data_IF_601887470362
#
_entry.id   IF_601887470362
#
_cell.length_a   1.000
_cell.length_b   1.000
_cell.length_c   1.000
_cell.angle_alpha   90.00
_cell.angle_beta   90.00
_cell.angle_gamma   90.00
#
_symmetry.space_group_name_H-M   'P 1'
#
loop_
_entity.id
_entity.type
_entity.pdbx_description
1 polymer ?
#
# COMPACT_ATOMS: atom_id res chain seq x y z
N UNK A 1 0.15 -5.37 15.59
CA UNK A 1 -0.19 -5.43 14.23
C UNK A 1 1.04 -5.79 13.45
N UNK A 2 2.01 -5.90 13.54
CA UNK A 2 3.35 -6.67 12.97
C UNK A 2 2.67 -7.98 12.66
N UNK A 3 2.24 -9.17 13.61
CA UNK A 3 2.24 -10.25 12.91
C UNK A 3 0.88 -10.19 11.89
N UNK A 4 -0.21 -9.16 12.00
CA UNK A 4 -0.93 -9.68 10.64
C UNK A 4 -0.23 -9.32 9.68
N UNK A 5 0.40 -8.21 9.20
CA UNK A 5 1.14 -8.04 8.46
C UNK A 5 1.88 -9.20 7.73
N UNK A 6 3.01 -10.15 8.47
CA UNK A 6 3.27 -11.19 8.07
C UNK A 6 2.40 -12.39 7.44
N UNK A 7 1.24 -12.48 8.59
CA UNK A 7 0.06 -13.76 7.89
C UNK A 7 -0.32 -12.80 6.35
N UNK A 8 -0.71 -11.65 6.07
CA UNK A 8 -1.08 -11.26 5.15
C UNK A 8 -0.09 -11.31 3.43
N UNK A 9 1.22 -11.67 4.27
CA UNK A 9 2.24 -11.40 3.60
C UNK A 9 2.11 -13.21 3.13
N UNK A 10 2.23 -14.37 4.13
CA UNK A 10 2.19 -15.54 4.07
C UNK A 10 1.15 -16.06 3.11
N UNK A 11 -0.08 -15.62 3.76
CA UNK A 11 -1.04 -16.22 2.61
C UNK A 11 -1.33 -15.64 1.09
N UNK A 12 -0.33 -14.37 0.85
CA UNK A 12 -0.28 -13.73 -0.78
C UNK A 12 1.27 -15.08 -1.29
N UNK A 13 2.35 -14.94 -0.62
CA UNK A 13 2.92 -16.76 -1.25
C UNK A 13 2.32 -17.64 -1.26
N UNK A 14 1.14 -18.03 -0.26
CA UNK A 14 0.53 -19.40 -0.90
C UNK A 14 -0.24 -19.13 -2.05
N UNK A 15 -0.65 -17.57 -2.91
CA UNK A 15 -1.56 -17.68 -3.77
C UNK A 15 -2.76 -17.14 -3.10
N UNK A 16 -2.91 -17.18 -1.76
CA UNK A 16 -4.59 -16.84 -1.27
C UNK A 16 -4.54 -15.26 -1.37
N UNK A 17 -5.76 -14.75 -1.83
CA UNK A 17 -6.08 -13.57 -2.22
C UNK A 17 -6.60 -12.50 -0.27
N UNK A 18 -6.29 -11.88 -0.02
CA UNK A 18 -6.81 -11.21 0.72
C UNK A 18 -7.55 -9.94 0.05
N UNK A 19 -9.07 -9.90 0.64
CA UNK A 19 -10.31 -9.34 0.16
C UNK A 19 -9.91 -7.91 1.48
N UNK A 20 -10.70 -6.37 1.08
CA UNK A 20 -10.96 -5.74 1.36
C UNK A 20 -12.13 -5.54 2.71
N UNK A 21 -12.28 -5.25 3.24
CA UNK A 21 -13.55 -5.37 4.26
C UNK A 21 -14.48 -4.75 3.15
N UNK A 22 -15.59 -5.18 3.16
CA UNK A 22 -16.99 -4.86 2.48
C UNK A 22 -18.07 -4.91 3.23
N UNK A 23 -19.09 -3.55 3.28
CA UNK A 23 -20.19 -3.50 3.95
C UNK A 23 -21.22 -4.85 4.11
N UNK A 24 -21.48 -4.93 3.19
CA UNK A 24 -22.14 -5.82 2.65
C UNK A 24 -22.32 -7.94 3.02
N UNK A 25 -20.38 -7.95 2.95
CA UNK A 25 -20.02 -8.98 3.34
C UNK A 25 -19.26 -9.31 4.62
N UNK A 26 -17.96 -8.32 4.71
CA UNK A 26 -17.81 -8.34 6.08
C UNK A 26 -18.21 -8.84 7.63
N UNK A 27 -17.63 -9.50 8.45
CA UNK A 27 -18.70 -9.99 9.56
C UNK A 27 -17.08 -8.52 10.51
N UNK A 28 -17.64 -8.41 11.72
CA UNK A 28 -16.49 -8.19 13.03
C UNK A 28 -15.10 -8.95 12.63
N UNK A 29 -14.80 -10.29 12.41
CA UNK A 29 -13.79 -11.02 12.53
C UNK A 29 -13.01 -11.28 10.99
N UNK A 30 -11.86 -11.47 10.29
CA UNK A 30 -11.39 -11.90 9.43
C UNK A 30 -12.50 -13.53 9.30
N UNK A 31 -12.96 -13.52 7.95
CA UNK A 31 -13.60 -14.80 7.26
C UNK A 31 -12.87 -15.18 5.99
N UNK A 32 -13.56 -16.07 5.48
CA UNK A 32 -12.90 -17.18 4.44
C UNK A 32 -14.14 -16.89 3.09
N UNK A 33 -13.83 -16.14 2.02
CA UNK A 33 -14.61 -16.53 1.18
C UNK A 33 -14.30 -16.79 -0.30
N UNK A 34 -14.92 -17.74 -1.08
CA UNK A 34 -14.69 -17.83 -2.18
C UNK A 34 -12.92 -18.52 -2.25
N UNK A 35 -12.19 -19.48 -0.88
CA UNK A 35 -10.89 -19.21 -1.49
C UNK A 35 -10.03 -18.30 -1.02
N UNK A 36 -10.61 -16.92 -0.64
CA UNK A 36 -9.95 -15.54 -0.11
C UNK A 36 -10.20 -15.45 1.10
N UNK A 37 -8.95 -14.42 1.67
CA UNK A 37 -9.77 -14.20 3.08
C UNK A 37 -10.42 -12.83 3.27
N UNK A 38 -11.56 -12.69 3.78
CA UNK A 38 -11.88 -11.20 3.22
C UNK A 38 -11.42 -10.81 4.81
N UNK A 39 -11.50 -9.24 4.53
CA UNK A 39 -10.85 -8.39 5.89
C UNK A 39 -12.09 -8.07 6.92
N UNK A 40 -11.33 -8.48 8.53
CA UNK A 40 -12.73 -8.20 8.97
C UNK A 40 -12.96 -6.54 9.43
N UNK A 41 -14.47 -6.02 9.67
CA UNK A 41 -14.33 -4.87 9.82
C UNK A 41 -14.32 -4.26 11.19
N UNK A 42 -14.07 -5.13 12.31
CA UNK A 42 -13.36 -4.42 13.39
C UNK A 42 -11.70 -4.21 13.24
N UNK A 43 -11.12 -4.54 12.70
CA UNK A 43 -9.54 -4.20 12.09
C UNK A 43 -10.07 -2.95 11.13
N UNK A 44 -10.68 -2.59 11.26
CA UNK A 44 -10.59 -1.10 10.31
C UNK A 44 -10.94 0.14 11.68
N UNK A 45 -9.72 1.06 11.82
CA UNK A 45 -9.29 1.87 13.14
C UNK A 45 -10.68 2.64 13.24
N UNK A 46 -10.95 2.59 14.48
CA UNK A 46 -11.78 3.65 14.58
C UNK A 46 -13.20 2.93 14.24
N UNK A 47 -13.53 1.81 14.70
CA UNK A 47 -14.32 1.23 14.15
C UNK A 47 -14.63 0.49 15.48
N UNK A 48 -15.51 0.94 16.45
CA UNK A 48 -15.98 -0.01 17.40
C UNK A 48 -16.86 -1.07 17.28
N UNK A 49 -17.19 -1.66 18.30
CA UNK A 49 -18.01 -3.04 18.40
C UNK A 49 -19.49 -2.37 18.36
N UNK A 50 -19.70 -1.23 18.75
CA UNK A 50 -21.62 -1.58 18.63
C UNK A 50 -21.65 -1.56 17.19
N UNK A 51 -20.71 0.06 16.58
CA UNK A 51 -21.09 -0.07 14.94
C UNK A 51 -20.85 -1.20 13.99
N UNK A 52 -19.97 -1.97 14.27
CA UNK A 52 -19.75 -2.85 14.05
C UNK A 52 -21.38 -4.25 13.43
N UNK A 53 -21.60 -4.09 14.96
CA UNK A 53 -22.47 -5.24 15.54
C UNK A 53 -24.29 -4.45 14.79
N UNK A 54 -24.21 -3.02 15.29
CA UNK A 54 -25.48 -2.60 14.23
C UNK A 54 -25.59 -2.51 12.73
N UNK A 55 -24.08 -2.47 12.10
CA UNK A 55 -24.14 -2.67 10.51
C UNK A 55 -24.60 -4.66 10.31
N UNK A 56 -24.22 -5.21 11.22
CA UNK A 56 -24.32 -6.87 10.93
C UNK A 56 -26.16 -7.00 11.08
N UNK A 57 -26.74 -6.42 11.97
CA UNK A 57 -27.96 -6.73 12.55
C UNK A 57 -28.96 -5.88 11.22
N UNK A 58 -28.40 -4.84 11.31
CA UNK A 58 -29.25 -4.04 10.15
C UNK A 58 -29.36 -4.86 8.60
N UNK A 59 -28.02 -5.30 8.21
CA UNK A 59 -28.18 -6.07 7.25
C UNK A 59 -29.17 -7.22 6.98
N UNK A 60 -28.86 -8.11 8.11
CA UNK A 60 -29.49 -9.05 8.47
C UNK A 60 -31.45 -8.78 8.54
N UNK A 61 -31.61 -7.78 9.40
CA UNK A 61 -33.25 -7.48 9.16
C UNK A 61 -33.69 -6.47 7.70
N UNK A 62 -32.60 -5.86 7.07
CA UNK A 62 -33.22 -5.50 5.83
C UNK A 62 -32.63 -5.64 4.60
N UNK A 63 -31.51 -6.80 4.27
CA UNK A 63 -30.99 -6.85 3.31
C UNK A 63 -29.98 -6.30 3.18
N UNK A 64 -29.06 -6.75 2.19
CA UNK A 64 -27.99 -6.14 1.55
C UNK A 64 -28.16 -4.25 1.48
N UNK A 65 -27.57 -3.72 1.73
CA UNK A 65 -26.76 -1.67 1.73
C UNK A 65 -26.86 -1.62 0.04
N UNK A 66 -27.79 -1.08 -0.75
CA UNK A 66 -28.06 -0.68 -1.78
C UNK A 66 -26.69 0.37 -1.98
N UNK A 67 -26.68 1.28 -1.33
CA UNK A 67 -25.95 2.19 -1.69
C UNK A 67 -25.51 3.23 -0.57
N UNK A 68 -24.41 4.48 -0.23
CA UNK A 68 -24.02 4.70 0.39
C UNK A 68 -25.01 5.45 1.36
N UNK A 69 -26.30 5.95 0.34
CA UNK A 69 -27.20 6.90 0.82
C UNK A 69 -27.83 6.07 2.05
N UNK A 70 -28.36 4.84 1.59
CA UNK A 70 -29.00 3.88 2.12
C UNK A 70 -28.52 2.75 3.42
N UNK A 71 -27.54 3.25 3.33
CA UNK A 71 -26.54 2.42 4.04
C UNK A 71 -26.34 3.49 5.50
N UNK A 72 -26.26 4.96 5.15
CA UNK A 72 -26.57 6.01 5.91
C UNK A 72 -27.75 6.40 6.86
N UNK A 73 -28.83 6.17 5.91
CA UNK A 73 -30.55 6.04 5.92
C UNK A 73 -30.44 5.76 7.51
N UNK A 74 -30.23 3.85 7.03
CA UNK A 74 -30.53 2.57 7.60
C UNK A 74 -29.80 3.13 9.20
N UNK A 75 -28.75 3.37 9.02
CA UNK A 75 -27.49 3.27 10.49
C UNK A 75 -27.92 4.67 11.45
N UNK A 76 -28.45 5.79 10.56
CA UNK A 76 -28.63 7.22 11.24
C UNK A 76 -29.31 7.35 12.90
N UNK A 77 -28.49 7.44 13.35
CA UNK A 77 -28.71 7.43 14.66
C UNK A 77 -27.95 6.54 15.68
N UNK A 78 -27.31 5.50 15.11
CA UNK A 78 -26.85 4.23 15.44
C UNK A 78 -24.88 4.53 16.09
N UNK A 79 -23.82 5.19 15.92
CA UNK A 79 -23.12 5.75 16.65
C UNK A 79 -22.30 5.53 15.49
N UNK A 80 -22.66 6.16 14.17
CA UNK A 80 -22.28 5.56 12.59
C UNK A 80 -22.05 7.28 12.32
N UNK A 81 -20.55 7.26 12.68
CA UNK A 81 -20.29 9.55 12.40
C UNK A 81 -19.34 9.59 10.94
N UNK A 82 -19.36 10.98 10.99
CA UNK A 82 -18.29 11.50 9.17
C UNK A 82 -17.42 10.74 8.98
N UNK A 83 -16.22 10.64 10.75
CA UNK A 83 -15.08 9.36 10.63
C UNK A 83 -15.55 8.19 10.40
N UNK A 84 -16.50 7.11 10.83
CA UNK A 84 -16.65 6.14 10.79
C UNK A 84 -16.62 6.01 8.95
N UNK A 85 -17.58 6.61 8.66
CA UNK A 85 -17.77 6.48 7.07
C UNK A 85 -16.14 7.30 6.12
N UNK A 86 -15.84 8.02 6.44
CA UNK A 86 -14.17 8.16 6.02
C UNK A 86 -13.49 7.05 6.07
N UNK A 87 -13.54 6.59 7.38
CA UNK A 87 -12.59 4.91 7.29
C UNK A 87 -13.00 3.66 6.58
N UNK A 88 -14.01 4.16 6.61
CA UNK A 88 -15.22 3.03 5.56
C UNK A 88 -14.93 2.93 4.00
N UNK A 89 -14.74 4.20 3.60
CA UNK A 89 -14.33 4.98 2.22
C UNK A 89 -13.01 4.46 2.08
N UNK A 90 -12.09 5.08 3.24
CA UNK A 90 -10.51 4.64 2.82
C UNK A 90 -9.91 3.11 2.70
N UNK A 91 -10.84 2.55 3.75
CA UNK A 91 -10.56 1.26 3.90
C UNK A 91 -10.93 0.06 2.65
N UNK A 92 -11.93 0.77 1.68
CA UNK A 92 -12.64 0.51 0.56
C UNK A 92 -13.91 -0.66 0.86
N UNK A 93 -14.20 -0.61 2.35
CA UNK A 93 -15.57 -1.28 2.22
C UNK A 93 -17.08 -1.07 1.50
N UNK A 94 -17.26 0.07 1.02
CA UNK A 94 -18.24 0.74 -0.37
C UNK A 94 -17.65 0.12 -1.73
N UNK A 95 -16.80 -0.19 -1.88
CA UNK A 95 -16.34 -0.43 -3.32
C UNK A 95 -17.67 -1.05 -3.93
N UNK A 96 -18.08 -2.09 -3.53
CA UNK A 96 -18.94 -2.79 -3.68
C UNK A 96 -20.17 -1.87 -4.33
N UNK A 97 -20.35 -0.79 -4.10
CA UNK A 97 -21.47 0.19 -4.72
C UNK A 97 -21.38 0.66 -6.02
N UNK A 98 -20.56 0.26 -6.45
CA UNK A 98 -20.24 1.12 -7.94
C UNK A 98 -19.49 1.92 -8.07
N UNK A 99 -19.36 2.48 -6.83
CA UNK A 99 -18.58 4.14 -7.06
C UNK A 99 -17.29 3.82 -6.79
N UNK A 100 -16.31 5.42 -7.17
CA UNK A 100 -14.71 5.12 -6.68
C UNK A 100 -14.59 5.19 -5.00
N UNK A 101 -13.60 5.19 -4.68
CA UNK A 101 -13.10 5.63 -3.40
C UNK A 101 -13.44 7.43 -3.27
N UNK A 102 -12.44 7.65 -4.07
CA UNK A 102 -12.90 9.34 -4.44
C UNK A 102 -14.22 10.04 -4.52
N UNK A 103 -15.24 9.62 -5.73
CA UNK A 103 -16.32 9.66 -5.70
C UNK A 103 -17.08 9.64 -4.25
N UNK A 104 -16.94 8.83 -3.23
CA UNK A 104 -17.64 8.73 -2.24
C UNK A 104 -16.94 9.63 -0.89
N UNK A 105 -15.91 9.61 -0.98
CA UNK A 105 -14.93 10.89 -0.05
C UNK A 105 -15.66 11.91 -0.39
N UNK A 106 -15.72 12.85 -1.94
CA UNK A 106 -16.55 14.02 -2.19
C UNK A 106 -17.24 14.33 -2.03
N UNK A 107 -18.98 13.17 -1.43
CA UNK A 107 -19.97 13.27 -1.24
C UNK A 107 -20.88 12.71 0.17
N UNK A 108 -19.75 11.97 0.80
CA UNK A 108 -20.04 11.41 2.11
C UNK A 108 -20.82 12.14 3.10
N UNK A 109 -19.97 13.53 3.26
CA UNK A 109 -20.67 15.02 4.21
C UNK A 109 -22.13 15.33 3.75
N UNK A 110 -22.28 15.43 2.19
CA UNK A 110 -23.17 15.55 1.98
C UNK A 110 -24.28 15.05 2.06
N UNK A 111 -24.16 14.08 1.56
CA UNK A 111 -24.87 12.70 1.83
C UNK A 111 -25.28 12.40 3.84
N UNK A 112 -24.71 12.38 4.40
CA UNK A 112 -25.03 12.43 5.96
C UNK A 112 -25.84 13.49 6.28
N UNK A 113 -25.50 15.00 5.52
CA UNK A 113 -26.32 16.31 6.39
C UNK A 113 -27.73 16.04 5.81
N UNK A 114 -28.20 15.57 4.43
CA UNK A 114 -29.05 15.30 3.88
C UNK A 114 -30.05 14.36 4.63
N UNK A 115 -29.34 13.22 4.97
CA UNK A 115 -29.74 12.19 5.80
C UNK A 115 -30.42 12.71 7.15
N UNK A 116 -29.36 13.57 7.53
CA UNK A 116 -30.02 14.14 9.08
C UNK A 116 -30.89 15.15 9.29
N UNK A 117 -30.94 15.75 7.78
CA UNK A 117 -32.28 16.49 7.70
C UNK A 117 -33.52 16.04 7.27
N UNK A 118 -33.33 14.54 6.56
CA UNK A 118 -35.00 14.12 6.30
C UNK A 118 -35.24 13.67 7.84
N UNK A 119 -34.08 12.97 8.69
CA UNK A 119 -34.60 12.38 9.83
C UNK A 119 -35.06 13.63 10.74
N UNK A 120 -34.64 14.92 10.99
CA UNK A 120 -35.09 15.71 11.78
C UNK A 120 -36.70 16.59 11.61
N UNK A 121 -36.70 16.00 10.31
CA UNK A 121 -38.05 16.63 9.40
C UNK A 121 -39.34 15.35 9.94
N UNK A 122 -39.22 15.07 9.53
CA UNK A 122 -39.90 13.41 9.96
C UNK A 122 -40.23 13.56 11.19
N UNK A 123 -39.51 13.55 12.32
CA UNK A 123 -39.31 13.86 14.06
C UNK A 123 -40.43 14.94 14.26
N UNK A 124 -40.05 16.29 13.77
CA UNK A 124 -40.95 17.40 13.87
C UNK A 124 -42.71 17.30 13.69
N UNK A 125 -42.96 16.08 12.65
CA UNK A 125 -43.92 16.03 12.10
C UNK A 125 -44.46 17.38 10.60
N UNK A 126 -43.62 18.27 10.73
CA UNK A 126 -43.46 18.72 9.36
C UNK A 126 -42.94 17.90 8.16
N UNK A 127 -44.12 17.90 7.08
CA UNK A 127 -43.75 17.66 5.80
C UNK A 127 -42.95 18.35 5.13
N UNK A 128 -41.43 17.21 5.27
CA UNK A 128 -40.66 18.06 4.24
C UNK A 128 -41.25 18.24 2.63
N UNK A 129 -40.77 18.94 1.93
CA UNK A 129 -40.50 19.65 0.31
C UNK A 129 -40.66 18.06 0.00
N UNK A 130 -40.13 17.46 0.08
CA UNK A 130 -39.60 15.77 -0.50
C UNK A 130 -40.58 15.18 -0.30
N UNK A 131 -41.75 15.22 0.77
CA UNK A 131 -42.65 14.66 0.90
C UNK A 131 -43.83 15.04 0.18
N UNK A 132 -44.19 16.07 -0.25
CA UNK A 132 -44.74 16.81 -1.55
C UNK A 132 -44.60 16.51 -2.98
N UNK A 133 -43.10 16.15 -3.40
CA UNK A 133 -42.38 16.09 -4.68
C UNK A 133 -43.04 14.66 -5.23
N UNK A 134 -43.17 15.16 -6.80
CA UNK A 134 -43.56 13.76 -7.45
C UNK A 134 -41.69 12.75 -7.36
N UNK A 135 -41.87 11.74 -7.91
CA UNK A 135 -40.93 10.49 -8.04
C UNK A 135 -40.18 11.11 -8.99
N UNK A 136 -40.81 12.03 -9.82
CA UNK A 136 -39.70 12.13 -11.28
C UNK A 136 -38.70 13.34 -10.27
N UNK A 137 -39.24 14.37 -9.62
CA UNK A 137 -38.79 15.76 -8.92
C UNK A 137 -37.95 15.23 -7.70
N UNK A 138 -38.30 14.26 -7.22
CA UNK A 138 -37.08 13.03 -6.21
C UNK A 138 -35.56 13.01 -6.77
N UNK A 139 -35.94 12.56 -8.12
CA UNK A 139 -34.64 11.94 -8.85
C UNK A 139 -33.41 13.12 -9.39
N UNK A 140 -34.24 14.70 -9.29
CA UNK A 140 -33.47 15.23 -9.82
C UNK A 140 -32.62 15.93 -7.91
N UNK A 141 -33.03 15.54 -6.92
CA UNK A 141 -32.56 15.83 -5.87
C UNK A 141 -31.68 14.95 -5.58
N UNK A 142 -31.37 13.28 -6.40
CA UNK A 142 -30.19 12.36 -5.79
C UNK A 142 -29.16 12.84 -5.86
N UNK A 143 -28.17 13.05 -4.64
CA UNK A 143 -26.96 12.97 -4.85
C UNK A 143 -26.45 12.04 -5.82
N UNK A 144 -25.94 12.96 -6.81
CA UNK A 144 -25.26 11.65 -8.13
C UNK A 144 -23.48 12.02 -7.40
N UNK A 145 -23.01 10.61 -7.91
CA UNK A 145 -21.90 10.13 -7.99
C UNK A 145 -20.73 11.73 -8.88
N UNK A 146 -20.14 12.35 -8.49
CA UNK A 146 -19.70 13.33 -9.51
C UNK A 146 -18.77 12.29 -10.30
N UNK A 147 -18.93 13.54 -11.51
CA UNK A 147 -17.39 12.20 -13.05
C UNK A 147 -16.21 12.60 -12.73
N UNK A 148 -15.51 11.85 -11.53
CA UNK A 148 -14.03 11.89 -11.05
C UNK A 148 -13.68 10.67 -11.16
N UNK A 149 -12.49 10.43 -11.66
CA UNK A 149 -11.50 9.01 -11.56
C UNK A 149 -11.04 8.52 -10.31
N UNK A 150 -10.61 7.60 -9.73
CA UNK A 150 -10.16 6.99 -8.86
C UNK A 150 -8.97 7.60 -8.50
N UNK A 151 -8.45 7.74 -7.19
CA UNK A 151 -7.30 7.73 -6.60
C UNK A 151 -6.57 7.27 -7.06
N UNK A 152 -5.37 7.86 -7.74
CA UNK A 152 -3.88 7.53 -7.91
C UNK A 152 -3.50 5.97 -6.94
N UNK A 153 -2.55 4.68 -7.19
CA UNK A 153 -2.72 3.61 -6.18
C UNK A 153 -1.63 3.77 -5.40
N UNK A 154 -0.91 5.22 -5.19
CA UNK A 154 -0.33 5.42 -4.28
C UNK A 154 -1.20 5.77 -3.13
N UNK A 155 -1.80 6.93 -3.45
CA UNK A 155 -3.02 7.82 -2.52
C UNK A 155 -3.94 6.02 -2.08
N UNK A 156 -4.76 4.86 -2.69
CA UNK A 156 -5.51 3.82 -2.07
C UNK A 156 -4.54 3.36 -0.64
N UNK A 157 -3.38 3.32 -1.52
CA UNK A 157 -2.35 2.00 -0.13
C UNK A 157 -1.99 3.04 0.67
N UNK A 158 -1.62 4.34 0.66
CA UNK A 158 -1.88 5.16 1.71
C UNK A 158 -2.90 5.29 2.94
N UNK A 159 -3.78 5.47 2.59
CA UNK A 159 -5.21 5.08 3.14
C UNK A 159 -5.49 3.26 3.59
N UNK A 160 -5.11 2.95 2.79
CA UNK A 160 -5.30 1.33 3.42
C UNK A 160 -4.34 1.28 4.63
N UNK A 161 -3.38 1.75 4.70
CA UNK A 161 -2.42 1.69 5.56
C UNK A 161 -2.59 2.90 6.81
N UNK A 162 -3.24 3.81 6.67
CA UNK A 162 -3.81 4.60 7.37
C UNK A 162 -4.27 3.78 8.70
N UNK A 163 -5.98 3.25 7.92
CA UNK A 163 -7.09 2.63 8.41
C UNK A 163 -7.06 1.69 9.05
N UNK A 164 -6.39 0.25 8.19
CA UNK A 164 -5.95 -1.46 8.39
C UNK A 164 -4.83 -1.12 8.68
N UNK A 165 -3.92 -0.34 8.69
CA UNK A 165 -2.67 -0.81 9.10
C UNK A 165 -1.82 -1.83 8.41
N UNK A 166 -2.35 -2.24 7.24
CA UNK A 166 -1.77 -2.82 6.25
C UNK A 166 -1.85 -2.62 4.94
N UNK A 167 -1.53 -2.92 3.78
CA UNK A 167 -1.59 -2.96 2.53
C UNK A 167 -2.58 -3.84 1.68
N UNK A 168 -3.77 -4.21 1.23
CA UNK A 168 -4.46 -5.10 0.56
C UNK A 168 -4.72 -4.95 -0.95
N UNK A 169 -4.83 -3.85 -1.66
CA UNK A 169 -5.06 -3.82 -2.98
C UNK A 169 -3.24 -3.55 -3.65
N UNK A 170 -2.75 -3.87 -3.23
CA UNK A 170 -1.11 -3.79 -3.39
C UNK A 170 0.09 -3.70 -2.54
N UNK A 171 1.10 -3.54 -3.13
CA UNK A 171 2.06 -2.90 -2.20
C UNK A 171 2.83 -1.83 -2.56
N UNK A 172 3.65 -0.82 -2.33
CA UNK A 172 4.29 0.15 -2.83
C UNK A 172 5.48 0.22 -3.65
N UNK A 173 6.13 -1.26 -3.26
CA UNK A 173 7.27 -1.83 -4.52
C UNK A 173 6.69 -2.59 -5.33
N UNK A 174 5.66 -2.63 -5.07
CA UNK A 174 5.37 -3.81 -6.21
C UNK A 174 5.87 -3.72 -7.87
N UNK A 175 5.59 -2.04 -8.10
CA UNK A 175 6.29 -1.35 -9.51
C UNK A 175 8.23 -1.41 -9.87
N UNK A 176 8.59 -1.66 -8.11
CA UNK A 176 9.71 -1.73 -8.02
C UNK A 176 10.46 -3.52 -7.67
N UNK A 177 9.68 -3.96 -8.00
CA UNK A 177 9.84 -5.63 -7.52
C UNK A 177 11.27 -6.58 -8.08
N UNK A 178 11.00 -6.15 -9.39
CA UNK A 178 12.17 -6.13 -10.48
C UNK A 178 13.78 -5.48 -10.00
N UNK A 179 13.92 -4.49 -9.78
CA UNK A 179 14.59 -3.54 -9.72
C UNK A 179 15.27 -4.08 -7.82
N UNK A 180 14.53 -4.37 -7.12
CA UNK A 180 14.55 -4.54 -5.53
C UNK A 180 15.56 -6.32 -5.74
N UNK A 181 14.52 -6.93 -6.62
CA UNK A 181 14.90 -8.32 -6.84
C UNK A 181 16.53 -8.90 -6.87
N UNK A 182 17.20 -8.03 -8.07
CA UNK A 182 18.27 -7.54 -8.96
C UNK A 182 19.28 -7.25 -7.62
N UNK A 183 19.07 -6.31 -6.93
CA UNK A 183 19.79 -5.51 -6.19
C UNK A 183 20.33 -6.31 -4.78
N UNK A 184 19.43 -6.42 -4.10
CA UNK A 184 19.09 -7.06 -2.74
C UNK A 184 20.05 -8.83 -2.80
N UNK A 185 21.04 -9.07 -1.62
CA UNK A 185 21.33 -9.86 -1.18
C UNK A 185 20.81 -11.11 0.16
N UNK A 186 19.79 -10.11 0.56
CA UNK A 186 19.41 -10.61 1.79
C UNK A 186 17.73 -9.94 1.52
N UNK A 187 16.46 -10.81 1.92
CA UNK A 187 15.30 -10.32 2.36
C UNK A 187 15.03 -10.29 3.65
N UNK A 188 14.16 -9.03 4.31
CA UNK A 188 13.59 -8.48 5.22
C UNK A 188 13.39 -9.98 6.03
N UNK A 189 12.82 -10.68 5.30
CA UNK A 189 11.93 -12.20 6.10
C UNK A 189 13.47 -12.64 6.46
N UNK A 190 14.50 -12.74 6.08
CA UNK A 190 15.39 -14.14 6.26
C UNK A 190 16.23 -13.41 7.45
N UNK A 191 15.96 -12.27 8.42
CA UNK A 191 16.22 -11.89 9.74
C UNK A 191 15.29 -12.18 10.56
N UNK A 192 14.46 -13.14 10.63
CA UNK A 192 13.41 -13.83 11.43
C UNK A 192 13.99 -15.27 11.22
N UNK A 193 14.11 -15.38 12.92
CA UNK A 193 14.11 -17.53 13.31
C UNK A 193 13.34 -18.18 11.73
N UNK A 194 13.64 -19.15 11.52
CA UNK A 194 13.02 -20.00 10.38
C UNK A 194 12.10 -21.02 11.63
N UNK A 195 11.35 -21.74 11.31
CA UNK A 195 10.28 -22.25 12.41
C UNK A 195 10.48 -23.72 12.01
N UNK A 196 11.44 -24.14 11.31
CA UNK A 196 12.07 -25.67 11.38
C UNK A 196 13.30 -25.16 12.13
N UNK A 197 14.39 -24.40 12.13
CA UNK A 197 15.78 -24.41 13.05
C UNK A 197 15.99 -23.34 14.25
N UNK A 198 14.95 -22.60 14.16
CA UNK A 198 14.55 -21.45 15.42
C UNK A 198 15.72 -20.58 14.87
N UNK A 199 16.68 -20.44 13.56
CA UNK A 199 17.78 -19.41 13.21
C UNK A 199 17.38 -18.64 12.22
N UNK A 200 17.95 -17.57 12.28
CA UNK A 200 17.69 -16.57 11.27
C UNK A 200 18.57 -17.35 9.64
N UNK A 201 18.23 -17.00 8.28
CA UNK A 201 18.95 -17.47 7.34
C UNK A 201 19.98 -16.64 7.35
N UNK A 202 19.92 -14.82 7.42
CA UNK A 202 21.23 -14.58 7.48
C UNK A 202 22.31 -14.85 8.85
N UNK A 203 23.45 -15.15 8.98
CA UNK A 203 24.54 -14.75 9.91
C UNK A 203 24.51 -13.66 10.45
N UNK A 204 25.51 -13.76 12.03
CA UNK A 204 25.85 -13.10 12.37
C UNK A 204 27.33 -12.25 12.20
N UNK A 205 26.90 -10.61 11.65
CA UNK A 205 28.57 -10.43 11.37
C UNK A 205 28.12 -10.34 9.31
N UNK A 206 27.73 -11.31 8.90
CA UNK A 206 27.47 -11.05 7.70
C UNK A 206 27.02 -9.46 7.32
N UNK A 207 27.99 -9.21 5.84
CA UNK A 207 26.99 -8.18 5.11
C UNK A 207 26.52 -8.28 3.69
N UNK A 208 25.30 -7.61 4.05
CA UNK A 208 24.23 -7.69 3.05
C UNK A 208 23.44 -6.63 2.16
N UNK A 209 22.85 -6.56 1.48
CA UNK A 209 21.98 -5.54 0.82
C UNK A 209 20.16 -5.56 0.89
N UNK A 210 19.97 -4.92 1.54
CA UNK A 210 18.19 -4.75 1.86
C UNK A 210 18.02 -4.09 1.30
N UNK A 211 16.57 -4.03 0.36
CA UNK A 211 16.00 -3.02 -0.32
C UNK A 211 14.88 -2.75 0.45
N UNK A 212 14.23 -1.67 0.28
CA UNK A 212 12.70 -1.65 0.98
C UNK A 212 12.67 0.40 1.20
N UNK A 213 11.18 0.32 1.61
CA UNK A 213 10.50 1.57 1.69
C UNK A 213 10.99 1.81 3.54
N UNK A 214 11.60 2.76 3.76
CA UNK A 214 11.59 3.09 5.41
C UNK A 214 9.83 3.46 5.59
N UNK A 215 9.40 3.00 6.67
CA UNK A 215 7.93 2.75 7.65
C UNK A 215 8.36 3.64 8.94
N UNK A 216 8.97 3.43 9.41
CA UNK A 216 9.02 4.04 10.67
C UNK A 216 10.60 4.63 10.50
N UNK A 217 10.80 6.26 11.73
CA UNK A 217 11.92 6.55 11.97
C UNK A 217 11.73 7.10 13.48
N UNK A 218 13.09 6.67 14.12
CA UNK A 218 12.74 7.09 15.87
C UNK A 218 14.59 7.75 15.47
N UNK A 219 14.70 9.10 16.09
CA UNK A 219 15.63 9.49 16.32
C UNK A 219 15.90 9.59 17.95
N UNK A 220 17.37 9.02 18.34
CA UNK A 220 17.54 8.48 19.47
C UNK A 220 18.88 9.88 19.52
N UNK A 221 20.00 9.98 20.80
CA UNK A 221 21.03 10.90 21.24
C UNK A 221 21.91 10.12 21.84
N UNK A 222 23.06 9.63 21.22
CA UNK A 222 24.30 8.84 21.74
C UNK A 222 24.66 9.53 23.35
N UNK A 223 25.59 8.93 23.99
CA UNK A 223 25.59 9.84 25.55
C UNK A 223 26.85 10.77 25.29
N UNK A 224 27.33 10.84 23.87
CA UNK A 224 27.97 12.13 23.41
C UNK A 224 27.56 12.91 22.32
N UNK A 225 25.97 13.33 22.58
CA UNK A 225 25.16 14.04 22.14
C UNK A 225 25.28 14.19 20.63
N UNK A 226 25.67 12.88 19.75
CA UNK A 226 25.45 12.92 18.09
C UNK A 226 24.26 11.96 18.38
N UNK A 227 23.34 12.23 17.04
CA UNK A 227 22.19 11.67 16.28
C UNK A 227 22.56 10.36 15.95
N UNK A 228 21.46 10.03 16.21
CA UNK A 228 21.67 8.39 15.70
C UNK A 228 20.21 7.66 14.93
N UNK A 229 19.91 6.50 14.23
CA UNK A 229 18.40 6.41 13.82
C UNK A 229 18.10 4.98 14.16
N UNK A 230 16.86 4.49 14.70
CA UNK A 230 16.79 3.38 14.31
C UNK A 230 15.11 3.35 13.33
N UNK A 231 15.61 2.89 12.02
CA UNK A 231 14.60 2.66 11.10
C UNK A 231 14.08 1.63 10.89
N UNK A 232 12.56 1.43 10.55
CA UNK A 232 11.83 0.05 10.51
C UNK A 232 11.84 0.23 8.59
N UNK A 233 12.68 -1.02 8.08
CA UNK A 233 12.78 -0.75 6.61
C UNK A 233 11.54 -2.51 6.27
N UNK A 234 10.89 -1.52 5.55
CA UNK A 234 9.48 -2.40 5.02
C UNK A 234 9.93 -3.03 3.34
N UNK A 235 9.81 -4.52 2.78
CA UNK A 235 10.32 -5.00 1.70
C UNK A 235 8.52 -5.51 1.44
N UNK A 236 8.99 -6.32 0.33
CA UNK A 236 8.08 -7.54 -0.27
C UNK A 236 7.67 -8.12 0.53
N UNK A 237 8.38 -8.30 1.56
CA UNK A 237 8.34 -9.65 2.19
C UNK A 237 8.29 -9.47 3.76
N UNK A 238 8.40 -8.60 4.06
CA UNK A 238 8.41 -8.66 5.61
C UNK A 238 9.30 -7.48 6.26
N UNK A 239 9.45 -7.25 7.34
CA UNK A 239 10.13 -5.44 8.09
C UNK A 239 11.45 -6.30 8.87
N UNK A 240 12.35 -5.07 8.77
CA UNK A 240 13.72 -5.24 9.61
C UNK A 240 14.02 -3.82 10.05
N UNK A 241 14.72 -3.70 11.49
CA UNK A 241 15.05 -2.54 11.76
C UNK A 241 16.27 -2.57 11.57
N UNK A 242 16.51 -1.55 11.70
CA UNK A 242 17.97 -1.35 10.73
C UNK A 242 18.60 -0.03 11.87
N UNK A 243 19.94 -0.45 12.44
CA UNK A 243 20.32 0.80 13.08
C UNK A 243 21.09 1.17 12.33
N UNK A 244 20.96 2.97 12.71
CA UNK A 244 22.08 3.74 11.86
C UNK A 244 22.82 4.63 12.90
N UNK A 245 23.98 4.35 12.69
CA UNK A 245 24.81 5.06 13.90
C UNK A 245 25.21 6.77 13.28
N UNK A 246 25.73 7.51 14.23
CA UNK A 246 26.06 9.00 14.12
C UNK A 246 26.70 9.09 12.24
N UNK A 247 27.69 8.46 12.48
CA UNK A 247 28.86 8.58 11.16
C UNK A 247 27.89 8.35 10.13
N UNK A 248 27.00 7.63 9.78
CA UNK A 248 26.53 7.17 8.84
C UNK A 248 24.97 7.71 8.92
N UNK A 249 24.41 8.01 10.05
CA UNK A 249 23.04 9.10 9.66
C UNK A 249 23.73 10.40 9.14
N UNK A 250 24.89 11.03 9.57
CA UNK A 250 24.78 12.65 8.75
C UNK A 250 25.53 12.63 7.82
N UNK A 251 25.77 11.22 7.13
CA UNK A 251 26.03 11.26 5.43
C UNK A 251 24.70 10.50 4.50
N UNK A 252 23.53 10.25 5.02
CA UNK A 252 22.71 9.77 4.68
C UNK A 252 21.35 10.10 5.13
N UNK A 253 21.18 11.41 6.02
CA UNK A 253 20.01 11.65 6.69
C UNK A 253 18.81 12.22 5.56
N UNK A 254 19.22 13.16 4.47
CA UNK A 254 18.44 13.18 3.48
C UNK A 254 17.38 11.90 3.14
N UNK A 255 18.20 10.62 3.02
CA UNK A 255 17.45 9.88 2.35
C UNK A 255 16.58 9.12 3.70
N UNK A 256 16.84 9.53 4.97
CA UNK A 256 16.59 8.57 5.93
C UNK A 256 15.17 9.40 6.27
N UNK A 257 14.12 9.31 5.27
CA UNK A 257 12.52 9.63 5.54
C UNK A 257 11.53 8.85 5.43
N UNK A 258 10.72 8.79 6.17
CA UNK A 258 9.51 7.69 6.11
C UNK A 258 8.70 7.66 4.49
N UNK A 259 8.47 6.68 3.88
CA UNK A 259 8.27 6.46 2.28
C UNK A 259 9.52 6.71 1.75
N UNK A 260 10.45 6.89 2.03
CA UNK A 260 11.48 6.78 1.03
C UNK A 260 12.03 5.28 0.77
N UNK A 261 12.17 4.90 -0.45
CA UNK A 261 12.24 3.54 -0.85
C UNK A 261 14.17 3.54 -1.14
N UNK A 262 14.66 3.04 -0.41
CA UNK A 262 16.43 2.91 -0.19
C UNK A 262 16.82 1.23 -0.38
N UNK A 263 18.01 1.05 -1.04
CA UNK A 263 18.98 0.36 -0.91
C UNK A 263 19.89 0.59 0.52
N UNK A 264 19.97 -0.85 1.49
CA UNK A 264 20.88 -0.43 2.66
C UNK A 264 21.89 -1.25 2.17
N UNK A 265 22.70 -1.11 2.67
CA UNK A 265 24.42 -1.94 2.63
C UNK A 265 24.84 -2.23 4.30
N UNK A 266 25.00 -2.99 4.71
CA UNK A 266 24.94 -3.18 6.02
C UNK A 266 25.54 -4.54 6.28
N UNK A 267 25.98 -4.47 8.01
CA UNK A 267 26.26 -6.07 8.54
C UNK A 267 24.77 -6.79 9.29
N UNK A 268 24.71 -7.41 9.18
CA UNK A 268 23.93 -8.39 10.42
C UNK A 268 23.96 -8.73 11.54
N UNK A 269 23.09 -7.71 12.75
CA UNK A 269 23.42 -8.11 13.88
C UNK A 269 22.52 -8.79 14.49
N UNK A 270 22.71 -9.91 14.93
CA UNK A 270 22.04 -11.43 15.17
C UNK A 270 21.99 -11.17 16.91
N UNK A 271 20.87 -11.52 17.53
CA UNK A 271 20.54 -11.46 19.32
C UNK A 271 19.92 -12.84 19.53
N UNK A 272 20.40 -13.53 20.64
CA UNK A 272 19.73 -15.20 20.33
C UNK A 272 17.75 -15.07 20.77
N UNK A 273 17.44 -15.93 20.39
CA UNK A 273 15.99 -15.62 20.12
C UNK A 273 15.51 -14.50 20.09
N UNK A 274 15.77 -14.07 18.99
CA UNK A 274 15.55 -12.09 18.67
C UNK A 274 15.22 -11.88 16.46
N UNK A 275 14.58 -11.64 16.42
CA UNK A 275 15.14 -11.28 15.17
C UNK A 275 16.09 -10.70 14.40
N UNK A 276 16.90 -10.66 14.14
CA UNK A 276 18.39 -10.23 13.55
C UNK A 276 18.15 -8.63 13.58
N UNK A 277 19.09 -7.62 13.61
CA UNK A 277 18.75 -6.25 13.08
C UNK A 277 20.27 -6.13 11.79
N UNK A 278 19.71 -4.75 11.06
CA UNK A 278 20.70 -4.32 10.11
C UNK A 278 21.62 -3.45 10.64
N UNK A 279 23.25 -3.50 10.55
CA UNK A 279 23.69 -2.35 11.01
C UNK A 279 23.66 -1.44 10.19
N UNK A 280 23.88 -0.34 9.60
CA UNK A 280 23.85 0.35 8.44
C UNK A 280 25.18 1.21 8.34
N UNK A 281 25.92 0.63 7.15
CA UNK A 281 27.20 1.49 6.59
C UNK A 281 26.34 2.25 5.24
N UNK A 282 25.91 1.97 4.57
CA UNK A 282 25.09 3.00 3.51
C UNK A 282 24.07 2.83 2.76
N UNK A 283 23.27 3.48 2.30
CA UNK A 283 22.11 3.74 1.88
C UNK A 283 22.24 4.84 0.50
N UNK A 284 21.54 4.02 -0.28
CA UNK A 284 20.88 4.16 -1.74
C UNK A 284 19.88 4.41 -1.98
N UNK A 285 19.20 5.44 -2.92
CA UNK A 285 17.95 5.62 -3.26
C UNK A 285 17.35 4.40 -4.37
N UNK A 286 16.40 4.19 -4.60
CA UNK A 286 16.12 2.70 -5.52
C UNK A 286 16.03 3.77 -6.98
N UNK A 287 16.23 5.07 -6.71
CA UNK A 287 16.61 5.37 -8.29
C UNK A 287 17.64 6.19 -9.13
N UNK A 288 18.36 6.05 -7.36
CA UNK A 288 20.16 5.93 -8.06
C UNK A 288 20.58 4.67 -8.17
N UNK A 289 19.62 3.77 -8.32
CA UNK A 289 20.37 2.05 -9.17
C UNK A 289 19.95 2.55 -10.41
N UNK A 290 21.32 2.34 -11.62
CA UNK A 290 21.32 2.28 -12.88
C UNK A 290 20.24 1.11 -13.52
N UNK A 291 19.10 1.45 -14.34
CA UNK A 291 17.97 0.82 -14.98
C UNK A 291 19.09 0.65 -16.09
N UNK A 292 18.49 -0.83 -16.62
CA UNK A 292 19.04 -1.48 -17.92
C UNK A 292 18.06 -1.54 -18.83
N UNK A 293 18.20 -0.38 -19.96
CA UNK A 293 16.88 -0.66 -21.35
C UNK A 293 17.34 -1.83 -22.25
N UNK A 294 16.93 -3.31 -22.06
CA UNK A 294 16.85 -4.22 -22.84
C UNK A 294 16.47 -3.93 -24.40
N UNK A 295 17.00 -3.71 -25.75
CA UNK A 295 16.99 -3.61 -26.55
C UNK A 295 17.27 -5.25 -27.25
N UNK A 296 16.00 -5.76 -27.84
CA UNK A 296 16.15 -6.94 -28.49
C UNK A 296 16.13 -7.11 -30.20
N UNK A 297 17.29 -7.49 -30.88
CA UNK A 297 17.32 -7.76 -32.48
C UNK A 297 17.32 -8.93 -32.71
N UNK A 298 16.99 -9.37 -33.66
CA UNK A 298 16.64 -10.85 -34.15
C UNK A 298 18.18 -11.31 -34.19
N UNK A 299 18.83 -10.60 -35.31
CA UNK A 299 20.44 -10.70 -35.31
C UNK A 299 21.07 -9.31 -35.73
N UNK A 300 22.55 -10.29 -36.21
CA UNK A 300 23.20 -8.83 -36.53
C UNK A 300 23.02 -8.35 -37.32
N UNK A 301 22.49 -8.45 -38.38
CA UNK A 301 21.81 -7.44 -39.98
C UNK A 301 21.21 -7.03 -39.58
N UNK A 302 19.89 -7.08 -38.78
CA UNK A 302 18.54 -6.14 -38.15
C UNK A 302 19.58 -5.00 -37.38
N UNK A 303 20.35 -5.00 -36.27
CA UNK A 303 21.14 -4.49 -35.45
C UNK A 303 21.76 -3.29 -36.54
N UNK A 304 22.90 -3.78 -37.13
CA UNK A 304 23.40 -2.81 -38.23
C UNK A 304 22.89 -2.12 -39.18
N UNK A 305 21.18 -2.34 -39.57
CA UNK A 305 20.43 -1.55 -40.22
C UNK A 305 19.88 -0.68 -39.46
N UNK A 306 19.66 -0.87 -38.13
CA UNK A 306 18.47 0.30 -37.19
C UNK A 306 19.63 0.83 -36.38
N UNK A 307 20.85 0.61 -36.23
CA UNK A 307 21.60 1.19 -35.03
C UNK A 307 22.01 2.27 -35.20
N UNK A 308 21.85 3.05 -36.52
CA UNK A 308 21.90 4.15 -36.20
C UNK A 308 20.66 5.65 -35.91
N UNK A 309 19.46 4.47 -36.55
CA UNK A 309 17.92 5.49 -35.64
C UNK A 309 18.04 5.26 -34.10
N UNK A 310 18.93 3.78 -33.71
CA UNK A 310 18.83 3.55 -32.40
C UNK A 310 19.50 4.72 -31.49
N UNK A 311 21.03 5.08 -31.99
CA UNK A 311 21.98 6.31 -31.49
C UNK A 311 21.37 7.61 -31.16
N UNK A 312 20.44 7.85 -33.04
CA UNK A 312 19.72 9.12 -32.84
C UNK A 312 18.56 9.47 -31.76
N UNK A 313 17.75 8.00 -31.36
CA UNK A 313 16.58 8.18 -30.35
C UNK A 313 17.74 8.21 -28.83
N UNK A 314 18.36 7.77 -29.02
CA UNK A 314 19.25 7.42 -27.55
C UNK A 314 20.15 8.83 -26.79
N UNK A 315 20.07 9.59 -27.86
CA UNK A 315 21.09 11.20 -27.78
C UNK A 315 19.81 12.05 -27.88
N UNK A 316 18.64 11.56 -28.01
CA UNK A 316 17.37 12.81 -27.75
C UNK A 316 16.74 12.49 -25.88
N UNK A 317 17.26 11.28 -25.14
CA UNK A 317 16.87 11.01 -24.40
C UNK A 317 18.07 11.35 -23.25
N UNK A 318 17.32 12.72 -22.02
CA UNK A 318 17.94 13.00 -20.83
C UNK A 318 18.14 11.80 -19.87
N UNK A 319 17.78 10.39 -20.21
CA UNK A 319 17.91 9.50 -19.51
C UNK A 319 19.06 8.94 -18.82
N UNK A 320 19.71 8.29 -17.85
CA UNK A 320 20.99 7.70 -17.43
C UNK A 320 20.42 5.94 -16.88
N UNK A 321 19.81 5.59 -17.68
CA UNK A 321 19.82 4.44 -17.82
C UNK A 321 21.03 3.39 -18.75
N UNK A 322 21.19 1.98 -18.04
CA UNK A 322 22.17 1.54 -19.44
C UNK A 322 21.37 0.62 -20.30
N UNK A 323 22.10 1.07 -21.27
CA UNK A 323 21.48 0.62 -22.78
C UNK A 323 22.34 -1.17 -23.05
N UNK A 324 21.38 -1.99 -23.11
CA UNK A 324 21.77 -3.12 -23.43
C UNK A 324 21.01 -3.85 -24.59
N UNK A 325 21.91 -3.97 -25.56
CA UNK A 325 21.35 -4.37 -27.26
C UNK A 325 22.01 -5.84 -26.94
N UNK A 326 20.93 -7.20 -27.11
CA UNK A 326 20.78 -8.40 -27.32
C UNK A 326 20.34 -8.98 -28.35
N UNK A 327 21.34 -9.38 -29.22
CA UNK A 327 21.45 -9.98 -30.45
C UNK A 327 20.77 -11.46 -30.64
N UNK A 328 19.26 -11.64 -30.91
CA UNK A 328 18.87 -13.14 -30.17
C UNK A 328 19.45 -14.37 -31.05
N UNK A 329 19.82 -14.39 -32.46
CA UNK A 329 20.10 -15.63 -33.19
C UNK A 329 21.30 -15.53 -32.61
N UNK A 330 22.41 -15.30 -32.08
CA UNK A 330 23.89 -15.13 -31.65
C UNK A 330 23.98 -15.33 -30.27
N UNK A 331 22.71 -14.88 -29.72
CA UNK A 331 23.09 -14.97 -28.08
C UNK A 331 23.84 -14.04 -27.61
N UNK A 332 24.30 -13.00 -28.33
CA UNK A 332 25.08 -12.25 -27.35
C UNK A 332 24.31 -11.07 -27.05
N UNK A 333 25.22 -10.17 -25.86
CA UNK A 333 25.16 -8.76 -25.57
C UNK A 333 25.84 -7.76 -25.81
N UNK A 334 25.28 -6.92 -25.78
CA UNK A 334 26.35 -5.36 -26.33
C UNK A 334 25.66 -4.11 -25.13
N UNK A 335 26.58 -3.90 -24.13
CA UNK A 335 26.51 -2.77 -23.35
C UNK A 335 26.81 -1.49 -24.32
N UNK A 336 25.99 -0.49 -24.33
CA UNK A 336 26.00 0.46 -25.26
C UNK A 336 26.90 1.40 -24.13
N UNK A 337 27.93 2.53 -24.83
CA UNK A 337 27.90 3.45 -23.65
C UNK A 337 27.33 4.61 -23.06
N UNK A 338 27.42 4.61 -21.80
CA UNK A 338 26.74 5.65 -21.21
C UNK A 338 26.56 7.25 -22.41
N UNK A 339 25.73 7.69 -22.94
CA UNK A 339 25.85 9.19 -23.96
C UNK A 339 26.47 9.98 -22.75
N UNK A 340 27.58 10.94 -22.94
CA UNK A 340 27.53 12.06 -22.32
C UNK A 340 27.51 13.13 -23.27
#
# INVERSE_FOLDING_TARGET
PSKVSEYILNCRQMGIRILPPDINRSTGSFSVEDGSIRYGMAAVKGIGKPVMEAIVEERERGGLFSSLKDFCQRLSGKEVNKRTIENFIKAGAFDSFGGTRKQFMMIYVQVMDTVNQEKKSSMTGQMSLFDIMGEEDKKSFEIRLPDVGEYAKESKLAFEKEVLGVYISGHPLEEYADVWKKNITAATSDFYPMEESGLPKVRDGAKVIVGGMITEKTIKYTKNNKVMAFITLEDLVGTVEVVVFPRDYERNAALIETDSKVFIMGNVSAEDDKASKLICEKIVSFDQVPRELWIQFADRKQYEQEVAELYDTLRQSDGSDHVVVYLRAEKQMKHLPASR
#
